data_IF_233223578526
#
_entry.id   IF_233223578526
#
_cell.length_a   1.000
_cell.length_b   1.000
_cell.length_c   1.000
_cell.angle_alpha   90.00
_cell.angle_beta   90.00
_cell.angle_gamma   90.00
#
_symmetry.space_group_name_H-M   'P 1'
#
loop_
_entity.id
_entity.type
_entity.pdbx_description
1 polymer ?
#
# COMPACT_ATOMS: atom_id res chain seq x y z
N UNK A 1 -24.92 -1.35 1.49
CA UNK A 1 -23.52 -1.70 0.78
C UNK A 1 -23.02 -0.86 -0.05
N UNK A 2 -22.03 -0.44 -0.14
CA UNK A 2 -21.18 0.34 -1.39
C UNK A 2 -20.99 0.15 -2.96
N UNK A 3 -21.55 0.34 -3.55
CA UNK A 3 -21.93 -0.90 -4.76
C UNK A 3 -20.47 -0.80 -5.63
N UNK A 4 -19.15 -0.37 -4.91
CA UNK A 4 -18.06 -0.68 -5.62
C UNK A 4 -17.92 -2.13 -4.95
N UNK A 5 -17.76 -2.60 -3.67
CA UNK A 5 -17.53 -3.85 -3.34
C UNK A 5 -17.98 -4.72 -4.06
N UNK A 6 -17.04 -5.90 -4.71
CA UNK A 6 -17.28 -7.04 -5.20
C UNK A 6 -16.65 -8.76 -4.37
N UNK A 7 -17.53 -9.07 -4.19
CA UNK A 7 -16.84 -10.68 -3.78
C UNK A 7 -16.77 -11.53 -4.88
N UNK A 8 -16.14 -11.55 -5.36
CA UNK A 8 -15.36 -12.33 -6.43
C UNK A 8 -14.64 -14.13 -6.76
N UNK A 9 -14.72 -15.08 -7.29
CA UNK A 9 -13.85 -16.17 -7.57
C UNK A 9 -12.79 -15.69 -8.44
N UNK A 10 -11.62 -15.16 -8.04
CA UNK A 10 -10.45 -15.09 -9.07
C UNK A 10 -9.79 -16.38 -9.28
N UNK A 11 -9.00 -16.05 -10.87
CA UNK A 11 -8.45 -16.89 -11.14
C UNK A 11 -7.17 -16.31 -11.13
N UNK A 12 -5.98 -17.71 -10.65
CA UNK A 12 -4.48 -16.73 -11.16
C UNK A 12 -4.09 -17.08 -12.04
N UNK A 13 -3.81 -15.64 -12.11
CA UNK A 13 -2.75 -15.85 -13.81
C UNK A 13 -0.89 -16.43 -13.44
N UNK A 14 -0.73 -15.62 -12.68
CA UNK A 14 0.85 -16.12 -11.97
C UNK A 14 0.93 -16.21 -10.95
N UNK A 15 1.83 -16.67 -10.03
CA UNK A 15 2.76 -16.53 -9.63
C UNK A 15 3.70 -16.81 -9.37
N UNK A 16 4.32 -15.83 -8.64
CA UNK A 16 6.08 -15.89 -9.00
C UNK A 16 7.09 -15.43 -7.26
N UNK A 17 7.59 -15.71 -6.70
CA UNK A 17 8.72 -15.58 -5.97
C UNK A 17 9.32 -14.55 -6.50
N UNK A 18 9.43 -13.24 -5.98
CA UNK A 18 10.43 -12.19 -6.57
C UNK A 18 11.59 -12.13 -5.06
N UNK A 19 11.42 -13.03 -3.99
CA UNK A 19 12.65 -12.05 -2.73
C UNK A 19 12.83 -13.51 -1.94
N UNK A 20 13.10 -13.14 -1.07
CA UNK A 20 12.80 -14.59 -0.05
C UNK A 20 11.77 -15.22 0.56
N UNK A 21 11.01 -13.96 0.98
CA UNK A 21 9.37 -14.34 1.66
C UNK A 21 8.14 -13.61 0.73
N UNK A 22 8.59 -12.96 -0.49
CA UNK A 22 8.18 -11.93 -1.29
C UNK A 22 7.90 -12.59 -2.38
N UNK A 23 6.05 -12.32 -2.97
CA UNK A 23 5.39 -13.48 -3.97
C UNK A 23 4.78 -12.54 -4.47
N UNK A 24 5.11 -12.03 -6.09
CA UNK A 24 4.09 -11.37 -6.97
C UNK A 24 2.93 -12.12 -7.40
N UNK A 25 1.85 -12.23 -6.82
CA UNK A 25 0.45 -12.73 -7.56
C UNK A 25 -0.65 -11.72 -8.14
N UNK A 26 -0.46 -12.21 -9.75
CA UNK A 26 -1.62 -11.64 -10.40
C UNK A 26 -2.68 -12.86 -10.43
N UNK A 27 -4.11 -11.91 -10.49
CA UNK A 27 -5.35 -12.66 -10.64
C UNK A 27 -6.20 -11.99 -11.74
N UNK A 28 -6.58 -12.63 -12.15
CA UNK A 28 -8.56 -12.06 -13.39
C UNK A 28 -9.12 -11.64 -12.44
N UNK A 29 -9.13 -10.61 -12.20
CA UNK A 29 -10.62 -10.07 -11.00
C UNK A 29 -10.94 -8.51 -12.09
N UNK A 30 -11.66 -9.12 -12.88
CA UNK A 30 -12.10 -7.61 -13.79
C UNK A 30 -13.17 -6.39 -13.00
N UNK A 31 -14.06 -7.34 -12.20
CA UNK A 31 -14.71 -5.92 -11.91
C UNK A 31 -14.26 -5.39 -10.50
N UNK A 32 -13.13 -5.97 -10.12
CA UNK A 32 -12.31 -5.41 -8.83
C UNK A 32 -10.88 -4.41 -9.62
N UNK A 33 -10.59 -4.65 -10.58
CA UNK A 33 -9.68 -3.80 -11.28
C UNK A 33 -9.88 -2.62 -11.65
N UNK A 34 -11.45 -3.10 -12.31
CA UNK A 34 -12.02 -2.08 -12.98
C UNK A 34 -12.33 -0.54 -12.12
N UNK A 35 -12.39 -0.92 -11.08
CA UNK A 35 -12.95 0.01 -9.72
C UNK A 35 -12.20 0.40 -9.18
N UNK A 36 -10.58 -0.27 -8.67
CA UNK A 36 -9.86 0.11 -8.28
C UNK A 36 -9.12 1.33 -8.39
N UNK A 37 -8.52 2.09 -7.06
CA UNK A 37 -7.65 3.00 -7.08
C UNK A 37 -6.11 3.03 -6.28
N UNK A 38 -5.50 4.05 -6.60
CA UNK A 38 -4.07 3.43 -5.95
C UNK A 38 -4.14 3.92 -4.31
N UNK A 39 -3.39 2.57 -3.95
CA UNK A 39 -3.39 2.53 -1.92
C UNK A 39 -5.00 2.12 -1.65
N UNK A 40 -5.83 1.14 -2.50
CA UNK A 40 -6.79 0.73 -1.94
C UNK A 40 -6.22 -1.14 -1.84
N UNK A 41 -6.77 -1.91 -1.64
CA UNK A 41 -6.60 -3.14 -0.61
C UNK A 41 -7.82 -4.26 -1.51
N UNK A 42 -7.04 -5.22 -1.08
CA UNK A 42 -8.49 -6.57 -1.61
C UNK A 42 -7.94 -7.30 0.07
N UNK A 43 -8.91 -8.33 0.37
CA UNK A 43 -8.77 -8.95 1.32
C UNK A 43 -9.10 -10.49 0.61
N UNK A 44 -8.12 -11.04 0.44
CA UNK A 44 -8.04 -12.74 -0.32
C UNK A 44 -8.38 -13.90 1.15
N UNK A 45 -9.34 -14.85 0.81
CA UNK A 45 -10.06 -15.90 1.55
C UNK A 45 -9.12 -17.21 1.32
N UNK A 46 -8.45 -17.73 2.47
CA UNK A 46 -8.27 -18.75 2.66
C UNK A 46 -9.29 -20.04 2.09
N UNK A 47 -8.72 -21.09 0.98
CA UNK A 47 -9.24 -21.99 0.39
C UNK A 47 -9.54 -22.82 1.48
N UNK A 48 -8.58 -23.28 2.88
CA UNK A 48 -8.05 -23.58 4.08
C UNK A 48 -9.87 -23.28 4.93
N UNK A 49 -10.98 -23.76 5.16
CA UNK A 49 -12.22 -23.45 5.26
C UNK A 49 -11.74 -23.51 7.04
N UNK A 50 -10.52 -23.79 7.70
CA UNK A 50 -10.37 -23.68 9.15
C UNK A 50 -10.06 -22.29 9.39
N UNK A 51 -9.55 -21.28 8.68
CA UNK A 51 -8.76 -19.77 8.68
C UNK A 51 -9.92 -19.27 8.45
N UNK A 52 -10.75 -18.77 9.16
CA UNK A 52 -12.11 -18.06 9.07
C UNK A 52 -11.77 -16.45 8.36
N UNK A 53 -10.33 -15.60 8.95
CA UNK A 53 -10.24 -14.75 8.78
C UNK A 53 -9.52 -14.43 7.20
N UNK A 54 -10.14 -13.48 6.20
CA UNK A 54 -9.36 -12.92 4.89
C UNK A 54 -8.11 -12.17 5.37
N UNK A 55 -7.27 -11.91 4.23
CA UNK A 55 -5.93 -11.46 4.33
C UNK A 55 -6.15 -10.17 3.77
N UNK A 56 -5.66 -9.10 4.05
CA UNK A 56 -6.01 -7.62 3.33
C UNK A 56 -4.51 -7.83 2.99
N UNK A 57 -4.85 -7.47 1.29
CA UNK A 57 -3.44 -7.31 0.22
C UNK A 57 -3.45 -6.18 -0.20
N UNK A 58 -2.79 -5.12 -0.26
CA UNK A 58 -2.85 -4.11 -0.82
C UNK A 58 -2.09 -4.55 -2.07
N UNK A 59 -3.24 -2.95 -3.17
CA UNK A 59 -3.20 -3.43 -4.80
C UNK A 59 -1.79 -2.82 -4.96
N UNK A 60 -0.97 -3.35 -5.94
CA UNK A 60 0.13 -2.99 -6.21
C UNK A 60 0.09 -2.17 -7.89
N UNK A 61 -0.49 -3.25 -8.48
CA UNK A 61 -1.10 -2.13 -10.10
C UNK A 61 -2.29 -2.64 -10.05
N UNK A 62 -3.33 -2.11 -11.63
CA UNK A 62 -3.93 -2.47 -12.04
C UNK A 62 -4.26 -2.79 -13.46
N UNK A 63 -4.62 -3.87 -14.18
CA UNK A 63 -4.64 -3.93 -15.59
C UNK A 63 -6.36 -3.60 -16.03
N UNK A 64 -6.55 -2.59 -16.51
CA UNK A 64 -8.25 -2.80 -16.48
C UNK A 64 -8.51 -3.13 -17.84
N UNK A 65 -7.43 -3.49 -18.83
CA UNK A 65 -8.05 -3.71 -20.27
C UNK A 65 -8.05 -4.82 -20.24
N UNK A 66 -7.03 -5.97 -19.08
CA UNK A 66 -6.97 -7.09 -19.00
C UNK A 66 -7.67 -7.78 -18.06
N UNK A 67 -8.43 -6.86 -17.53
CA UNK A 67 -8.89 -7.15 -15.81
C UNK A 67 -8.06 -7.95 -14.92
N UNK A 68 -7.25 -7.36 -14.82
CA UNK A 68 -5.98 -8.16 -14.21
C UNK A 68 -5.58 -6.97 -12.67
N UNK A 69 -5.21 -7.83 -11.67
CA UNK A 69 -4.99 -7.37 -10.00
C UNK A 69 -3.58 -7.81 -10.30
N UNK A 70 -2.54 -7.05 -9.42
CA UNK A 70 -1.24 -7.73 -8.99
C UNK A 70 -0.76 -7.15 -7.53
N UNK A 71 -0.83 -8.22 -7.25
CA UNK A 71 -0.88 -8.19 -5.53
C UNK A 71 0.81 -8.96 -5.66
N UNK A 72 1.45 -7.70 -4.47
CA UNK A 72 2.67 -7.94 -4.08
C UNK A 72 2.56 -8.37 -2.44
N UNK A 73 3.23 -9.61 -1.73
CA UNK A 73 2.91 -9.25 -0.55
C UNK A 73 4.13 -10.13 -0.16
N UNK A 74 4.48 -9.93 1.37
CA UNK A 74 4.99 -11.10 2.35
C UNK A 74 4.41 -11.98 2.95
N UNK A 75 5.30 -13.12 3.13
CA UNK A 75 4.80 -14.27 4.02
C UNK A 75 5.28 -14.04 5.29
N UNK A 76 3.61 -13.38 5.85
CA UNK A 76 3.61 -12.91 7.43
C UNK A 76 3.01 -14.10 8.60
N UNK A 77 2.30 -15.13 7.60
CA UNK A 77 1.74 -16.64 8.34
C UNK A 77 1.29 -17.70 7.69
N UNK A 78 0.42 -18.21 8.18
CA UNK A 78 -0.36 -19.35 7.49
C UNK A 78 -0.86 -18.75 6.04
N UNK A 79 -1.84 -17.86 6.60
CA UNK A 79 -2.41 -17.59 5.25
C UNK A 79 -1.96 -17.19 4.04
N UNK A 80 -1.06 -16.30 4.15
CA UNK A 80 -0.11 -15.63 2.99
C UNK A 80 0.74 -16.77 2.95
N UNK A 81 1.38 -17.92 3.58
CA UNK A 81 2.20 -19.40 3.28
C UNK A 81 1.21 -20.10 2.12
N UNK A 82 -0.23 -20.09 2.45
CA UNK A 82 -1.31 -20.97 1.93
C UNK A 82 -1.27 -20.50 0.39
N UNK A 83 -1.14 -18.82 0.05
CA UNK A 83 -1.47 -18.21 -0.81
C UNK A 83 0.23 -18.26 -1.90
N UNK A 84 1.39 -18.47 -1.22
CA UNK A 84 2.45 -18.64 -1.70
C UNK A 84 2.74 -20.06 -2.92
N UNK A 85 1.55 -20.75 -2.33
CA UNK A 85 1.82 -22.27 -3.15
C UNK A 85 0.63 -21.82 -4.33
N UNK A 86 -0.29 -20.90 -4.61
CA UNK A 86 -1.19 -20.78 -5.55
C UNK A 86 -0.43 -21.17 -6.98
N UNK A 87 -1.04 -21.79 -8.09
CA UNK A 87 -0.65 -22.05 -9.11
C UNK A 87 -1.47 -21.74 -10.47
N UNK A 88 -1.09 -20.85 -11.16
CA UNK A 88 -1.59 -20.49 -12.04
C UNK A 88 -3.26 -21.64 -12.79
N UNK A 89 -4.41 -20.66 -13.06
CA UNK A 89 -5.11 -21.77 -13.32
C UNK A 89 -6.29 -21.95 -12.37
N UNK A 90 -5.60 -22.02 -10.95
CA UNK A 90 -6.23 -22.31 -9.49
C UNK A 90 -6.88 -21.06 -9.45
N UNK A 91 -8.02 -20.94 -8.31
CA UNK A 91 -8.92 -19.90 -7.96
C UNK A 91 -8.59 -19.38 -6.44
N UNK A 92 -8.84 -18.44 -6.08
CA UNK A 92 -9.40 -17.80 -4.91
C UNK A 92 -10.11 -16.66 -4.71
N UNK A 93 -11.22 -16.50 -3.49
CA UNK A 93 -11.77 -16.07 -2.85
C UNK A 93 -11.53 -14.48 -2.81
N UNK A 94 -12.06 -13.68 -3.42
CA UNK A 94 -11.73 -11.84 -3.26
C UNK A 94 -12.46 -11.19 -3.07
N UNK A 95 -12.56 -10.43 -2.05
CA UNK A 95 -13.53 -8.92 -1.58
C UNK A 95 -12.21 -7.83 -2.16
N UNK A 96 -13.40 -7.25 -3.35
CA UNK A 96 -12.47 -5.60 -3.10
C UNK A 96 -13.48 -4.42 -4.08
N UNK A 97 -12.79 -3.74 -4.64
CA UNK A 97 -11.41 -2.86 -3.96
C UNK A 97 -12.22 -2.51 -2.63
N UNK A 98 -11.40 -2.08 -1.34
CA UNK A 98 -11.35 -1.99 0.03
C UNK A 98 -10.62 -0.71 0.21
N UNK A 99 -11.47 0.09 1.25
CA UNK A 99 -10.53 1.45 1.84
C UNK A 99 -10.61 2.37 0.64
N UNK A 100 -10.34 3.89 1.10
CA UNK A 100 -10.01 4.84 0.57
C UNK A 100 -8.74 4.59 -0.41
N UNK A 101 -8.45 5.29 -1.78
CA UNK A 101 -7.26 5.13 -1.92
C UNK A 101 -6.22 6.71 -1.94
N UNK A 102 -5.30 7.08 -2.63
CA UNK A 102 -4.29 7.98 -2.29
C UNK A 102 -5.43 9.54 -3.07
N UNK A 103 -5.22 10.69 -2.52
CA UNK A 103 -6.21 11.67 -3.52
C UNK A 103 -4.61 12.14 -3.71
N UNK A 104 -5.29 11.63 -5.70
CA UNK A 104 -4.59 12.09 -6.62
C UNK A 104 -4.58 13.58 -7.10
N UNK A 105 -5.76 14.57 -6.41
CA UNK A 105 -5.87 15.93 -6.80
C UNK A 105 -4.84 16.58 -5.96
N UNK A 106 -5.03 16.42 -5.09
CA UNK A 106 -3.31 17.17 -4.57
C UNK A 106 -2.40 17.37 -5.41
N UNK A 107 -1.89 16.62 -6.18
CA UNK A 107 -0.99 16.87 -7.79
C UNK A 107 -1.42 17.55 -8.93
N UNK A 108 -0.82 18.06 -9.46
CA UNK A 108 -0.49 19.06 -10.67
C UNK A 108 0.46 19.14 -11.33
N UNK A 109 0.71 19.16 -12.93
CA UNK A 109 1.75 19.31 -13.66
C UNK A 109 2.58 20.18 -12.85
N UNK A 110 2.83 21.06 -11.77
CA UNK A 110 3.88 21.84 -11.67
C UNK A 110 4.65 21.14 -10.59
N UNK A 111 3.83 20.87 -9.93
CA UNK A 111 3.94 19.96 -8.23
C UNK A 111 5.13 18.69 -8.25
N UNK A 112 5.72 18.49 -7.23
CA UNK A 112 6.83 17.36 -6.88
C UNK A 112 6.00 16.56 -5.74
N UNK A 113 6.04 15.41 -6.23
CA UNK A 113 5.74 14.05 -5.37
C UNK A 113 7.02 13.73 -4.29
N UNK A 114 6.54 13.56 -3.26
CA UNK A 114 7.41 12.19 -2.92
C UNK A 114 6.35 10.97 -2.47
N UNK A 115 7.11 9.57 -3.36
CA UNK A 115 6.53 8.86 -2.84
C UNK A 115 7.61 7.55 -2.20
N UNK A 116 7.71 7.59 -0.91
CA UNK A 116 8.47 7.04 0.01
C UNK A 116 7.80 5.88 0.54
N UNK A 117 8.50 4.78 0.12
CA UNK A 117 8.00 3.22 0.45
C UNK A 117 9.01 2.63 1.18
N UNK A 118 8.45 1.94 2.23
CA UNK A 118 9.33 0.86 3.10
C UNK A 118 8.77 -0.50 3.25
N UNK A 119 9.59 -1.41 2.94
CA UNK A 119 10.04 -2.59 2.49
C UNK A 119 8.25 -2.98 1.71
N UNK A 120 7.34 -3.60 2.16
CA UNK A 120 6.48 -4.76 1.88
C UNK A 120 5.19 -3.67 2.17
N UNK A 121 5.22 -2.42 1.97
CA UNK A 121 4.46 -0.69 1.61
C UNK A 121 5.14 -0.70 0.29
N UNK A 122 6.09 -0.81 -0.61
CA UNK A 122 7.11 -0.56 -1.83
C UNK A 122 5.34 -0.47 -2.61
N UNK A 123 4.94 -1.90 -2.46
CA UNK A 123 3.73 -2.25 -3.97
C UNK A 123 2.67 -1.48 -3.70
N UNK A 124 2.40 -0.95 -2.78
CA UNK A 124 1.01 -0.11 -3.71
C UNK A 124 1.53 1.49 -3.98
N UNK A 125 2.89 1.96 -3.92
CA UNK A 125 3.20 2.96 -4.49
C UNK A 125 3.45 2.99 -5.98
N UNK A 126 3.29 1.75 -6.64
CA UNK A 126 3.66 1.57 -7.92
C UNK A 126 2.44 1.82 -8.74
N UNK A 127 1.08 1.43 -8.72
CA UNK A 127 -0.34 2.09 -9.34
C UNK A 127 0.14 3.87 -8.99
N UNK A 128 -0.32 4.34 -8.02
CA UNK A 128 0.13 5.87 -7.47
C UNK A 128 1.13 6.22 -8.37
N UNK A 129 2.45 5.29 -8.49
CA UNK A 129 3.24 6.60 -9.56
C UNK A 129 3.06 6.46 -10.71
N UNK A 130 2.42 5.57 -11.56
CA UNK A 130 1.81 5.70 -12.68
C UNK A 130 0.64 6.89 -12.86
N UNK A 131 -0.53 7.04 -11.69
CA UNK A 131 -1.45 7.85 -12.05
C UNK A 131 -1.16 9.05 -11.59
N UNK A 132 0.04 9.35 -10.67
CA UNK A 132 0.09 10.85 -10.47
C UNK A 132 0.27 11.76 -11.87
N UNK A 133 0.13 13.15 -12.09
CA UNK A 133 0.85 13.79 -12.31
C UNK A 133 1.84 14.17 -11.99
N UNK A 134 2.23 15.42 -12.43
CA UNK A 134 4.09 16.18 -11.93
C UNK A 134 5.21 15.48 -12.09
N UNK A 135 5.83 15.94 -11.32
CA UNK A 135 6.95 15.32 -11.04
C UNK A 135 7.20 14.42 -9.63
N UNK A 136 8.06 13.48 -9.70
CA UNK A 136 8.10 12.37 -8.79
C UNK A 136 9.53 12.18 -8.12
N UNK A 137 9.90 11.91 -7.19
CA UNK A 137 10.80 11.73 -6.44
C UNK A 137 10.45 10.18 -5.17
N UNK A 138 10.62 9.08 -6.17
CA UNK A 138 10.58 7.53 -5.49
C UNK A 138 11.67 7.40 -4.50
N UNK A 139 11.61 7.41 -3.33
CA UNK A 139 12.01 6.65 -2.30
C UNK A 139 11.63 5.49 -1.68
N UNK A 140 12.86 4.49 -1.95
CA UNK A 140 12.53 3.01 -1.68
C UNK A 140 13.33 3.00 -0.51
N UNK A 141 12.62 2.17 0.52
CA UNK A 141 13.81 1.95 1.91
C UNK A 141 13.91 0.37 2.06
N UNK A 142 14.66 -0.07 2.42
CA UNK A 142 14.63 -1.71 2.52
C UNK A 142 14.95 -2.47 3.57
N UNK A 143 15.03 -3.64 4.09
CA UNK A 143 16.20 -3.46 5.83
C UNK A 143 17.57 -4.59 4.66
N UNK A 144 17.54 -4.60 3.28
CA UNK A 144 18.57 -5.26 2.71
C UNK A 144 18.09 -5.53 1.38
N UNK A 145 18.61 -5.61 0.45
CA UNK A 145 18.54 -6.11 -1.20
C UNK A 145 17.64 -5.00 -1.28
N UNK A 146 16.86 -5.09 -2.70
CA UNK A 146 16.14 -4.66 -3.15
C UNK A 146 15.14 -5.48 -4.03
N UNK A 147 13.94 -5.22 -4.13
CA UNK A 147 12.67 -5.34 -5.32
C UNK A 147 11.62 -4.53 -5.57
N UNK A 148 11.35 -4.66 -6.68
CA UNK A 148 10.11 -4.23 -7.14
C UNK A 148 10.54 -2.34 -7.53
N UNK A 149 11.61 -2.22 -7.88
CA UNK A 149 12.02 -1.10 -8.60
C UNK A 149 12.53 -1.04 -9.41
N UNK A 150 12.38 -1.76 -10.38
CA UNK A 150 12.08 -1.87 -12.27
C UNK A 150 10.45 -1.32 -12.08
N UNK A 151 9.33 -1.92 -11.25
CA UNK A 151 8.11 -1.03 -11.33
C UNK A 151 7.57 0.05 -11.45
N UNK A 152 9.16 0.98 -10.90
CA UNK A 152 9.08 2.67 -10.76
C UNK A 152 9.48 3.14 -12.74
N UNK A 153 10.23 2.71 -12.52
CA UNK A 153 10.91 3.08 -14.60
C UNK A 153 10.03 3.89 -15.17
N UNK A 154 10.39 4.92 -15.71
CA UNK A 154 9.72 5.81 -16.25
C UNK A 154 8.87 6.57 -15.60
N UNK A 155 8.49 6.14 -14.13
CA UNK A 155 7.25 7.35 -13.46
C UNK A 155 8.33 8.02 -12.38
N UNK A 156 9.17 8.35 -12.54
CA UNK A 156 10.12 9.54 -11.80
C UNK A 156 11.59 9.07 -11.90
N UNK A 157 11.96 9.99 -10.80
CA UNK A 157 13.37 9.53 -10.05
C UNK A 157 13.51 8.58 -8.76
N UNK A 158 14.06 7.46 -9.41
CA UNK A 158 14.10 6.43 -8.12
C UNK A 158 15.47 6.64 -7.34
N UNK A 159 15.39 6.67 -5.97
CA UNK A 159 16.25 6.31 -5.05
C UNK A 159 15.86 5.54 -4.01
N UNK A 160 17.62 4.91 -3.81
CA UNK A 160 16.74 3.74 -2.45
C UNK A 160 18.19 3.81 -1.37
N UNK A 161 17.31 3.23 -0.14
CA UNK A 161 18.54 3.10 0.96
C UNK A 161 18.17 1.96 1.52
N UNK A 162 18.71 1.46 2.10
CA UNK A 162 19.17 -0.20 3.02
C UNK A 162 19.89 0.19 4.32
N UNK A 163 19.21 -0.70 5.29
CA UNK A 163 19.54 -0.25 6.37
C UNK A 163 21.31 -0.93 6.86
N UNK A 164 21.36 -1.85 6.02
CA UNK A 164 22.89 -2.42 5.75
C UNK A 164 23.36 -1.99 5.36
N UNK A 165 23.51 -1.30 3.89
CA UNK A 165 24.25 -0.26 3.12
C UNK A 165 24.00 -1.63 1.93
N UNK A 166 23.27 -2.22 1.39
CA UNK A 166 23.35 -3.69 0.07
C UNK A 166 23.19 -2.45 -0.87
N UNK A 167 22.57 -1.62 -1.05
CA UNK A 167 22.08 -1.02 -1.61
C UNK A 167 21.26 1.01 -1.78
N UNK A 168 22.01 1.56 -2.75
CA UNK A 168 21.74 2.86 -2.39
C UNK A 168 22.13 3.48 -0.89
N UNK A 169 22.12 4.77 -0.44
CA UNK A 169 22.20 5.09 0.76
C UNK A 169 22.03 4.22 1.84
N UNK A 170 23.24 3.99 2.89
CA UNK A 170 23.20 3.34 3.74
C UNK A 170 22.68 4.15 4.95
N UNK A 171 20.91 3.15 5.17
CA UNK A 171 20.59 4.09 6.48
C UNK A 171 18.73 3.72 5.29
N UNK A 172 18.18 4.73 6.26
CA UNK A 172 16.97 5.13 6.38
C UNK A 172 16.33 5.78 4.62
N UNK A 173 15.15 6.42 4.40
CA UNK A 173 14.57 6.92 3.76
C UNK A 173 15.00 8.19 4.07
N UNK A 174 14.94 8.61 5.12
CA UNK A 174 14.64 10.16 5.95
C UNK A 174 16.59 10.26 5.44
N UNK A 175 17.24 9.09 5.29
CA UNK A 175 18.88 10.08 5.35
C UNK A 175 18.96 10.08 3.96
N UNK A 176 18.27 9.34 2.98
CA UNK A 176 18.77 8.98 1.46
C UNK A 176 18.00 10.64 1.14
N UNK A 177 16.87 11.23 1.85
CA UNK A 177 16.16 12.04 1.56
C UNK A 177 17.50 13.14 1.59
N UNK A 178 18.09 13.49 2.67
CA UNK A 178 19.04 14.11 3.29
C UNK A 178 20.46 14.06 2.38
N UNK A 179 20.90 12.96 1.93
CA UNK A 179 22.28 12.56 0.84
C UNK A 179 21.81 13.59 -0.18
N UNK A 180 20.38 12.98 -0.80
CA UNK A 180 20.34 13.75 -2.26
C UNK A 180 19.62 15.03 -2.42
N UNK A 181 19.74 15.99 -0.94
CA UNK A 181 18.82 17.16 -1.20
C UNK A 181 17.77 17.22 -1.83
N UNK A 182 16.82 16.16 -1.86
CA UNK A 182 15.55 15.87 -1.94
C UNK A 182 14.33 16.77 -1.82
N UNK A 183 13.28 17.60 -2.40
CA UNK A 183 12.39 18.02 -1.71
C UNK A 183 11.19 17.91 -2.69
N UNK A 184 10.13 18.21 -2.00
CA UNK A 184 8.98 18.12 -2.43
C UNK A 184 7.64 18.66 -2.54
N UNK A 185 6.83 19.21 -2.77
CA UNK A 185 5.23 19.51 -2.52
C UNK A 185 4.46 19.15 -1.52
N UNK A 186 4.23 18.08 -1.85
CA UNK A 186 3.38 16.61 -1.30
C UNK A 186 3.98 15.39 -1.17
N UNK A 187 3.75 14.46 0.14
CA UNK A 187 4.50 13.11 0.48
C UNK A 187 2.95 12.39 0.32
N UNK A 188 3.61 11.12 0.00
CA UNK A 188 2.80 9.79 0.22
C UNK A 188 3.62 8.93 0.28
N UNK A 189 3.35 8.37 1.42
CA UNK A 189 4.14 6.88 2.32
C UNK A 189 3.05 5.65 2.38
N UNK A 190 4.32 4.64 2.29
CA UNK A 190 3.73 3.54 2.94
C UNK A 190 4.89 2.64 3.47
N UNK A 191 4.36 1.94 4.44
CA UNK A 191 5.40 0.98 5.14
C UNK A 191 5.36 0.97 6.63
N UNK A 192 6.29 0.38 7.35
CA UNK A 192 5.97 0.18 8.70
C UNK A 192 5.97 1.77 9.85
N UNK A 193 5.25 1.30 10.44
CA UNK A 193 5.16 2.38 11.36
C UNK A 193 6.28 2.96 11.89
N UNK A 194 7.45 2.93 12.32
CA UNK A 194 8.17 3.81 13.05
C UNK A 194 8.71 4.50 11.79
N UNK A 195 8.97 4.03 10.45
CA UNK A 195 8.87 5.26 9.55
C UNK A 195 7.93 5.57 9.33
N UNK A 196 6.77 5.49 8.87
CA UNK A 196 5.79 6.47 9.12
C UNK A 196 5.57 7.66 10.17
N UNK A 197 5.71 6.79 11.22
CA UNK A 197 6.31 7.87 12.69
C UNK A 197 7.22 9.34 12.01
N UNK A 198 8.06 8.47 11.74
CA UNK A 198 9.56 9.46 11.39
C UNK A 198 9.30 10.60 10.31
N UNK A 199 8.52 10.15 8.95
CA UNK A 199 7.82 10.70 7.92
C UNK A 199 7.29 11.93 8.45
N UNK A 200 6.36 11.35 9.54
CA UNK A 200 5.11 12.22 9.77
C UNK A 200 5.45 13.13 10.81
N UNK A 201 6.63 13.21 11.71
CA UNK A 201 7.37 14.04 12.24
C UNK A 201 8.11 15.13 11.34
N UNK A 202 8.70 14.63 10.39
CA UNK A 202 9.65 15.61 9.43
C UNK A 202 8.64 16.10 8.01
N UNK A 203 7.45 15.68 8.11
CA UNK A 203 6.31 16.38 6.97
C UNK A 203 6.19 17.78 7.69
N UNK A 204 5.66 17.53 9.16
CA UNK A 204 5.38 18.54 9.80
C UNK A 204 6.53 19.69 10.45
N UNK A 205 7.58 19.02 10.21
CA UNK A 205 8.79 20.03 10.53
C UNK A 205 9.15 21.10 8.94
N UNK A 206 8.81 20.44 8.29
CA UNK A 206 9.24 20.99 6.67
C UNK A 206 8.17 21.80 6.40
N UNK A 207 6.63 22.17 7.02
CA UNK A 207 5.35 22.34 6.76
C UNK A 207 4.91 21.80 5.14
N UNK A 208 4.91 20.54 4.52
CA UNK A 208 4.48 19.60 4.00
C UNK A 208 3.68 18.79 4.32
N UNK A 209 2.54 18.94 3.37
CA UNK A 209 1.46 18.21 2.93
C UNK A 209 1.71 16.61 3.15
N UNK A 210 1.12 15.62 3.65
CA UNK A 210 1.24 14.46 4.08
C UNK A 210 0.43 13.23 3.79
N UNK A 211 0.19 12.06 3.42
CA UNK A 211 -0.66 11.14 3.13
C UNK A 211 0.10 10.13 3.66
N UNK A 212 -0.29 9.46 4.53
CA UNK A 212 0.18 7.53 5.55
C UNK A 212 -1.13 6.56 5.01
N UNK A 213 -0.30 5.71 4.42
CA UNK A 213 -1.58 4.65 4.28
C UNK A 213 -1.06 3.68 5.49
N UNK A 214 -2.01 3.52 6.41
CA UNK A 214 -1.77 2.95 7.75
C UNK A 214 -2.09 1.65 7.35
N UNK A 215 -1.42 0.02 8.34
CA UNK A 215 -1.62 -0.92 8.60
C UNK A 215 -1.74 -1.49 9.67
N UNK A 216 -3.08 -1.98 9.95
CA UNK A 216 -3.24 -2.53 11.06
C UNK A 216 -4.01 -4.27 10.66
N UNK A 217 -4.02 -4.66 11.99
CA UNK A 217 -4.80 -6.42 12.02
C UNK A 217 -6.11 -5.93 11.39
N UNK A 218 -7.18 -6.82 10.54
CA UNK A 218 -8.08 -6.78 10.22
C UNK A 218 -8.48 -8.28 10.46
N UNK A 219 -10.01 -8.31 10.72
CA UNK A 219 -11.07 -9.16 10.47
C UNK A 219 -11.93 -8.94 9.16
N UNK A 220 -13.04 -8.34 9.35
CA UNK A 220 -13.83 -8.21 8.37
C UNK A 220 -13.52 -7.64 7.27
N UNK A 221 -12.58 -6.42 7.49
CA UNK A 221 -12.37 -5.78 5.95
C UNK A 221 -13.36 -4.67 5.35
N UNK A 222 -14.23 -4.41 6.00
CA UNK A 222 -15.34 -3.59 5.84
C UNK A 222 -15.77 -2.48 6.89
N UNK A 223 -14.98 -2.22 7.55
CA UNK A 223 -15.71 -1.41 8.65
C UNK A 223 -16.75 -1.94 9.55
N UNK A 224 -17.17 -3.44 9.96
CA UNK A 224 -17.95 -3.50 10.95
C UNK A 224 -17.68 -4.47 11.87
N UNK A 225 -16.46 -4.54 11.97
CA UNK A 225 -15.91 -5.09 13.89
C UNK A 225 -15.19 -4.53 14.13
N UNK A 226 -14.85 -3.02 13.95
CA UNK A 226 -13.62 -2.45 14.47
C UNK A 226 -12.46 -2.59 15.22
N UNK A 227 -11.88 -3.85 14.38
CA UNK A 227 -11.00 -4.59 14.65
C UNK A 227 -9.75 -3.29 14.14
N UNK A 228 -9.81 -2.89 13.33
CA UNK A 228 -8.55 -2.08 12.88
C UNK A 228 -8.59 -0.97 13.13
N UNK A 229 -8.44 -0.27 13.62
CA UNK A 229 -9.48 0.74 14.70
C UNK A 229 -7.15 1.81 14.72
N UNK A 230 -7.46 3.02 13.84
CA UNK A 230 -6.23 3.60 14.39
C UNK A 230 -6.68 5.00 15.03
N UNK A 231 -5.46 5.62 15.63
CA UNK A 231 -6.19 6.95 16.74
C UNK A 231 -6.26 7.96 15.56
N UNK A 232 -6.98 8.98 16.18
CA UNK A 232 -7.59 9.79 15.44
C UNK A 232 -7.04 11.36 16.45
N UNK A 233 -6.81 12.57 16.23
CA UNK A 233 -6.67 13.80 16.74
C UNK A 233 -7.93 14.41 16.75
N UNK A 234 -9.00 14.36 16.11
CA UNK A 234 -10.10 14.60 16.33
C UNK A 234 -11.08 13.41 16.52
N UNK A 235 -12.20 14.34 17.05
CA UNK A 235 -13.41 12.72 16.97
C UNK A 235 -14.55 12.99 15.98
N UNK A 236 -14.15 11.67 15.84
CA UNK A 236 -15.65 11.22 15.22
C UNK A 236 -16.55 11.87 15.18
N UNK A 237 -17.47 12.59 13.86
CA UNK A 237 -18.95 13.11 14.14
C UNK A 237 -19.74 12.24 14.65
N UNK A 238 -19.68 11.59 13.95
CA UNK A 238 -20.81 10.05 14.29
C UNK A 238 -20.95 9.26 15.33
N UNK A 239 -19.44 8.52 16.07
CA UNK A 239 -18.99 7.70 17.15
C UNK A 239 -18.65 8.48 18.18
N UNK A 240 -18.55 9.91 18.27
CA UNK A 240 -18.03 10.69 19.39
C UNK A 240 -16.51 9.99 20.19
N UNK A 241 -15.70 9.47 19.33
CA UNK A 241 -14.54 8.84 19.71
C UNK A 241 -13.66 9.26 18.41
N UNK A 242 -12.23 9.61 19.46
CA UNK A 242 -11.13 9.33 18.46
C UNK A 242 -10.07 8.55 18.15
N UNK A 243 -11.05 7.53 16.81
CA UNK A 243 -10.48 6.43 16.12
C UNK A 243 -10.89 6.90 15.00
N UNK A 244 -10.04 5.61 14.06
CA UNK A 244 -10.88 5.47 12.83
C UNK A 244 -10.70 4.04 12.25
N UNK A 245 -11.34 3.56 11.66
CA UNK A 245 -11.35 1.91 11.04
C UNK A 245 -10.47 1.95 9.62
N UNK A 246 -9.66 2.05 9.92
CA UNK A 246 -8.59 1.60 8.47
C UNK A 246 -9.23 1.04 7.14
N UNK A 247 -9.84 0.28 7.43
CA UNK A 247 -10.21 -0.54 6.23
C UNK A 247 -11.46 -0.05 5.66
N UNK A 248 -12.07 1.02 6.25
CA UNK A 248 -13.12 1.95 6.28
C UNK A 248 -12.86 3.20 5.53
N UNK A 249 -12.23 4.19 6.52
CA UNK A 249 -12.12 5.42 6.88
C UNK A 249 -10.52 5.85 5.78
N UNK A 250 -9.94 4.85 5.90
CA UNK A 250 -8.13 4.31 5.39
C UNK A 250 -8.20 3.75 4.25
N UNK A 251 -7.45 3.19 4.16
CA UNK A 251 -5.78 2.70 4.98
C UNK A 251 -5.15 4.25 4.48
N UNK A 252 -5.23 4.96 4.02
CA UNK A 252 -4.97 6.28 3.62
C UNK A 252 -5.36 7.46 4.24
N UNK A 253 -4.63 8.72 5.20
CA UNK A 253 -4.78 9.10 6.39
C UNK A 253 -4.19 10.50 5.47
N UNK A 254 -4.71 12.02 5.74
CA UNK A 254 -3.43 12.83 6.03
C UNK A 254 -2.90 12.87 7.38
N UNK A 255 -1.63 12.95 6.99
CA UNK A 255 -0.74 12.93 8.44
C UNK A 255 -0.81 13.20 9.90
N UNK A 256 -1.46 14.46 9.41
CA UNK A 256 -1.88 15.13 10.72
C UNK A 256 -3.41 15.08 11.58
N UNK A 257 -3.92 14.52 10.82
CA UNK A 257 -5.31 13.83 11.59
C UNK A 257 -5.02 12.79 12.49
N UNK A 258 -3.59 11.40 12.27
CA UNK A 258 -3.77 10.54 13.33
C UNK A 258 -2.78 10.57 13.83
N UNK A 259 -3.03 9.83 15.14
CA UNK A 259 -1.83 9.42 15.78
C UNK A 259 -0.96 7.96 15.73
N UNK A 260 0.01 8.27 15.20
CA UNK A 260 0.90 6.56 15.03
C UNK A 260 2.13 6.54 15.79
#
# INVERSE_FOLDING_TARGET
MDKNKQYIKAKVLSQTRIDEDIYDLRLEAGPVAEKAVPGQFVSIYSNDKSRLLPRPISICETDRAAGALRLVYRIAGEGTREFSKLRAGETVDVLGPLGNGFPLERMNEEKTAFLVGGGIGIPPLVELAKQLPGKKQIVLGYRSGAFLEDAFRGHGSIYTASEDGSTGTKGNVLDCIREHGLRADVMYACGPTPMLRALQAWAKEQDMEAWLSLEQRMACGIGACLACVCRTKEKDAHSQVNNARICAEGPVFRAEDVCI
#
